data_IF_578731071396
#
_entry.id   IF_578731071396
#
_cell.length_a   1.000
_cell.length_b   1.000
_cell.length_c   1.000
_cell.angle_alpha   90.00
_cell.angle_beta   90.00
_cell.angle_gamma   90.00
#
_symmetry.space_group_name_H-M   'P 1'
#
loop_
_entity.id
_entity.type
_entity.pdbx_description
1 polymer ?
#
# COMPACT_ATOMS: atom_id res chain seq x y z
N UNK A 1 10.63 -10.04 -2.43
CA UNK A 1 11.76 -10.61 -2.43
C UNK A 1 13.19 -10.04 -1.82
N UNK A 2 14.11 -10.88 -1.25
CA UNK A 2 15.55 -10.44 -0.68
C UNK A 2 16.48 -10.66 -1.81
N UNK A 3 17.06 -9.71 -1.90
CA UNK A 3 17.88 -9.88 -2.39
C UNK A 3 19.82 -9.32 -2.33
N UNK A 4 20.53 -10.21 -2.20
CA UNK A 4 21.91 -10.03 -1.53
C UNK A 4 22.75 -9.21 -2.47
N UNK A 5 23.14 -8.10 -2.33
CA UNK A 5 24.20 -7.48 -2.74
C UNK A 5 25.57 -7.63 -3.26
N UNK A 6 26.85 -7.21 -3.83
CA UNK A 6 27.99 -7.59 -4.30
C UNK A 6 28.57 -7.50 -2.66
N UNK A 7 28.11 -6.36 -2.24
CA UNK A 7 28.80 -6.32 -1.16
C UNK A 7 28.76 -7.11 0.41
N UNK A 8 27.75 -8.01 0.32
CA UNK A 8 27.09 -9.16 1.23
C UNK A 8 25.54 -8.68 1.79
N UNK A 9 25.55 -7.11 1.84
CA UNK A 9 24.12 -6.57 2.40
C UNK A 9 23.02 -7.54 1.64
N UNK A 10 21.71 -7.82 2.60
CA UNK A 10 20.70 -8.48 1.82
C UNK A 10 19.54 -6.68 1.93
N UNK A 11 19.02 -6.57 0.77
CA UNK A 11 17.83 -5.64 0.66
C UNK A 11 16.40 -6.48 0.05
N UNK A 12 15.51 -5.57 0.51
CA UNK A 12 14.07 -5.85 0.05
C UNK A 12 14.02 -5.65 -1.32
N UNK A 13 13.75 -6.12 -2.38
CA UNK A 13 13.29 -6.36 -3.42
C UNK A 13 11.99 -6.88 -4.20
N UNK A 14 11.63 -5.68 -5.16
CA UNK A 14 10.39 -6.02 -6.05
C UNK A 14 10.70 -6.69 -7.45
N UNK A 15 10.03 -7.53 -8.07
CA UNK A 15 10.21 -8.08 -9.45
C UNK A 15 9.07 -8.23 -9.66
N UNK A 16 8.37 -8.02 -10.74
CA UNK A 16 7.11 -8.04 -11.25
C UNK A 16 7.02 -9.63 -11.61
N UNK A 17 8.35 -9.66 -12.45
CA UNK A 17 8.28 -11.46 -13.29
C UNK A 17 8.77 -12.29 -12.25
N UNK A 18 9.39 -12.41 -11.17
CA UNK A 18 9.03 -12.93 -9.90
C UNK A 18 7.65 -12.99 -9.24
N UNK A 19 7.13 -12.16 -8.99
CA UNK A 19 5.64 -12.43 -8.51
C UNK A 19 4.66 -12.65 -8.97
N UNK A 20 5.39 -12.85 -10.95
CA UNK A 20 3.87 -13.21 -11.67
C UNK A 20 4.01 -14.70 -11.56
N UNK A 21 4.91 -15.58 -11.03
CA UNK A 21 5.05 -16.83 -11.17
C UNK A 21 4.83 -17.34 -9.42
N UNK A 22 4.06 -16.43 -9.15
CA UNK A 22 3.86 -16.71 -7.30
C UNK A 22 2.33 -17.06 -7.58
N UNK A 23 1.90 -18.55 -7.18
CA UNK A 23 0.55 -18.89 -6.81
C UNK A 23 0.20 -17.91 -5.58
N UNK A 24 -0.65 -17.35 -5.44
CA UNK A 24 -1.29 -16.67 -4.27
C UNK A 24 -1.72 -17.71 -3.25
N UNK A 25 -2.58 -18.71 -3.32
CA UNK A 25 -2.89 -19.99 -2.66
C UNK A 25 -1.49 -20.51 -2.15
N UNK A 26 -0.37 -20.69 -2.82
CA UNK A 26 0.82 -21.53 -2.07
C UNK A 26 1.72 -20.43 -1.56
N UNK A 27 2.05 -19.33 -1.81
CA UNK A 27 2.62 -18.02 -1.51
C UNK A 27 2.84 -18.60 0.28
N UNK A 28 1.62 -18.99 0.70
CA UNK A 28 1.05 -18.75 2.45
C UNK A 28 1.87 -19.98 3.21
N UNK A 29 1.66 -21.25 2.34
CA UNK A 29 2.42 -22.72 2.57
C UNK A 29 3.81 -22.16 2.85
N UNK A 30 4.52 -21.15 2.06
CA UNK A 30 5.86 -21.49 1.53
C UNK A 30 6.25 -19.96 2.88
N UNK A 31 5.75 -19.51 3.78
CA UNK A 31 6.18 -18.34 4.43
C UNK A 31 6.39 -18.63 5.37
N UNK A 32 5.32 -19.43 5.80
CA UNK A 32 5.33 -19.82 7.22
C UNK A 32 6.52 -20.80 7.65
N UNK A 33 7.17 -21.57 6.77
CA UNK A 33 8.46 -21.82 6.92
C UNK A 33 9.65 -22.07 7.18
N UNK A 34 9.30 -19.92 6.22
CA UNK A 34 11.01 -19.28 5.96
C UNK A 34 10.96 -17.72 6.89
N UNK A 35 10.23 -18.16 8.16
CA UNK A 35 10.34 -16.50 8.21
C UNK A 35 11.80 -16.88 10.13
N UNK A 36 11.51 -17.69 10.32
CA UNK A 36 13.15 -18.14 11.21
C UNK A 36 12.02 -18.05 12.90
N UNK A 37 11.23 -17.96 12.69
CA UNK A 37 10.67 -17.32 14.11
C UNK A 37 9.72 -16.16 14.27
N UNK A 38 9.92 -15.27 13.36
CA UNK A 38 9.59 -14.24 13.74
C UNK A 38 8.29 -13.26 13.11
N UNK A 39 7.50 -13.11 13.74
CA UNK A 39 5.91 -12.98 13.37
C UNK A 39 6.10 -11.49 13.19
N UNK A 40 5.82 -11.34 12.09
CA UNK A 40 5.98 -9.82 11.18
C UNK A 40 4.48 -9.71 11.63
N UNK A 41 3.92 -8.34 12.34
CA UNK A 41 2.67 -8.04 12.10
C UNK A 41 2.30 -8.02 10.53
N UNK A 42 0.78 -8.03 11.19
CA UNK A 42 -0.42 -8.71 9.73
C UNK A 42 0.08 -10.25 9.16
N UNK A 43 1.37 -10.84 9.37
CA UNK A 43 1.99 -12.22 9.06
C UNK A 43 1.34 -13.46 10.22
N UNK A 44 0.19 -12.82 11.23
CA UNK A 44 0.20 -13.83 12.15
C UNK A 44 -0.93 -15.50 11.05
N UNK A 45 -0.65 -16.38 11.97
CA UNK A 45 -1.33 -17.67 11.14
C UNK A 45 -2.55 -17.34 10.83
N UNK A 46 -3.10 -16.83 12.23
CA UNK A 46 -4.41 -17.15 11.99
C UNK A 46 -5.52 -15.91 10.90
N UNK A 47 -4.28 -15.11 10.58
CA UNK A 47 -4.83 -13.72 9.32
C UNK A 47 -4.03 -14.72 7.85
N UNK A 48 -3.31 -15.63 8.10
CA UNK A 48 -3.13 -16.67 6.86
C UNK A 48 -3.84 -16.94 6.53
N UNK A 49 -4.46 -18.42 7.56
CA UNK A 49 -5.39 -19.07 7.30
C UNK A 49 -6.73 -18.56 6.77
N UNK A 50 -7.15 -17.07 6.24
CA UNK A 50 -8.24 -16.61 6.28
C UNK A 50 -7.83 -16.08 5.02
N UNK A 51 -6.60 -15.80 4.23
CA UNK A 51 -6.03 -15.07 2.82
C UNK A 51 -6.90 -15.82 2.14
N UNK A 52 -7.15 -17.06 1.66
CA UNK A 52 -7.96 -17.74 0.44
C UNK A 52 -9.43 -16.79 0.59
N UNK A 53 -9.74 -17.32 1.54
CA UNK A 53 -11.07 -16.36 2.20
C UNK A 53 -11.37 -14.87 1.44
N UNK A 54 -10.31 -14.40 1.71
CA UNK A 54 -10.13 -12.93 1.75
C UNK A 54 -10.14 -12.80 0.34
N UNK A 55 -9.61 -13.18 -0.87
CA UNK A 55 -9.12 -13.27 -1.84
C UNK A 55 -10.26 -13.68 -2.70
N UNK A 56 -11.38 -14.76 -2.21
CA UNK A 56 -12.58 -15.22 -2.93
C UNK A 56 -13.12 -13.92 -2.27
N UNK A 57 -13.20 -13.10 -1.33
CA UNK A 57 -14.10 -11.98 -1.24
C UNK A 57 -14.08 -10.89 -1.87
N UNK A 58 -12.82 -10.65 -2.19
CA UNK A 58 -12.42 -9.91 -2.78
C UNK A 58 -12.16 -9.71 -4.47
N UNK A 59 -12.22 -10.59 -5.04
CA UNK A 59 -12.03 -10.94 -6.31
C UNK A 59 -13.02 -10.02 -7.57
N UNK A 60 -14.32 -9.89 -6.89
CA UNK A 60 -15.05 -8.92 -7.95
C UNK A 60 -15.58 -7.74 -7.04
N UNK A 61 -14.16 -7.34 -6.83
CA UNK A 61 -14.54 -5.86 -5.73
C UNK A 61 -12.91 -4.94 -6.64
N UNK A 62 -13.40 -4.28 -7.55
CA UNK A 62 -13.32 -3.40 -8.63
C UNK A 62 -12.82 -2.54 -8.12
N UNK A 63 -11.91 -1.68 -8.71
CA UNK A 63 -11.37 0.22 -8.23
C UNK A 63 -12.24 0.80 -7.81
N UNK A 64 -13.83 1.10 -8.26
CA UNK A 64 -14.67 1.96 -7.94
C UNK A 64 -15.27 1.13 -6.31
N UNK A 65 -15.37 0.45 -6.36
CA UNK A 65 -16.07 -0.59 -5.28
C UNK A 65 -15.24 -0.38 -3.94
N UNK A 66 -13.51 -0.49 -4.30
CA UNK A 66 -13.31 -0.46 -3.22
C UNK A 66 -13.19 1.04 -3.06
N UNK A 67 -12.38 1.87 -3.56
CA UNK A 67 -12.84 3.65 -3.39
C UNK A 67 -13.98 3.99 -2.71
N UNK A 68 -15.12 3.26 -2.98
CA UNK A 68 -16.75 3.33 -2.46
C UNK A 68 -16.32 2.68 -0.65
N UNK A 69 -15.84 1.98 -0.72
CA UNK A 69 -16.06 1.25 0.59
C UNK A 69 -14.53 2.42 1.92
N UNK A 70 -13.96 2.46 1.02
CA UNK A 70 -12.78 3.19 1.59
C UNK A 70 -13.82 4.51 2.12
N UNK A 71 -14.24 5.06 1.09
CA UNK A 71 -15.19 6.81 1.38
C UNK A 71 -16.39 6.46 2.55
N UNK A 72 -16.91 4.93 2.50
CA UNK A 72 -17.99 4.41 3.35
C UNK A 72 -17.25 4.80 4.62
N UNK A 73 -16.19 3.90 4.97
CA UNK A 73 -15.39 3.81 6.33
C UNK A 73 -15.33 5.18 6.88
N UNK A 74 -14.44 6.03 5.78
CA UNK A 74 -13.61 7.47 6.31
C UNK A 74 -15.66 8.18 6.60
N UNK A 75 -16.14 8.35 6.45
CA UNK A 75 -17.56 9.00 6.76
C UNK A 75 -18.15 8.42 8.19
N UNK A 76 -18.23 6.75 8.19
CA UNK A 76 -18.80 6.68 9.30
C UNK A 76 -17.92 6.85 10.45
N UNK A 77 -16.44 6.85 10.39
CA UNK A 77 -15.29 7.57 11.81
C UNK A 77 -15.28 9.01 11.96
N UNK A 78 -15.74 9.67 10.75
CA UNK A 78 -15.42 11.23 10.96
C UNK A 78 -15.97 11.79 12.02
N UNK A 79 -17.17 11.53 13.15
CA UNK A 79 -17.88 11.92 14.00
C UNK A 79 -16.65 11.79 15.14
N UNK A 80 -16.25 10.95 15.18
CA UNK A 80 -15.58 10.24 16.43
C UNK A 80 -14.01 11.07 16.21
N UNK A 81 -13.64 11.21 15.03
CA UNK A 81 -12.47 11.39 14.60
C UNK A 81 -12.51 13.09 14.98
N UNK A 82 -13.45 13.82 14.59
CA UNK A 82 -13.72 15.17 14.80
C UNK A 82 -13.78 15.74 16.84
N UNK A 83 -14.51 14.55 17.11
CA UNK A 83 -15.22 14.28 18.34
C UNK A 83 -13.43 14.65 19.40
N UNK A 84 -12.36 13.61 19.08
CA UNK A 84 -11.38 13.13 19.80
C UNK A 84 -10.14 13.95 19.04
N UNK A 85 -10.49 14.61 18.34
CA UNK A 85 -8.99 15.49 17.29
C UNK A 85 -8.15 14.31 16.70
N UNK A 86 -8.55 13.27 16.18
CA UNK A 86 -7.71 12.35 15.57
C UNK A 86 -7.53 12.49 13.86
N UNK A 87 -6.39 12.70 13.67
CA UNK A 87 -5.96 13.10 12.20
C UNK A 87 -5.97 11.38 11.52
N UNK A 88 -6.40 11.21 10.50
CA UNK A 88 -6.36 9.69 9.86
C UNK A 88 -5.29 10.41 8.78
N UNK A 89 -4.07 9.19 8.22
CA UNK A 89 -3.29 9.61 7.48
C UNK A 89 -3.32 8.16 6.61
N UNK A 90 -3.96 8.55 5.58
CA UNK A 90 -4.12 7.01 4.86
C UNK A 90 -2.45 6.89 3.93
N UNK A 91 -2.37 5.44 4.27
CA UNK A 91 -1.45 5.20 3.52
C UNK A 91 -1.38 4.98 2.30
N UNK A 92 -0.59 4.94 1.25
CA UNK A 92 -0.55 4.62 -0.42
C UNK A 92 -0.58 3.35 -0.51
N UNK A 93 -0.71 2.80 -1.40
CA UNK A 93 -1.02 1.35 -1.84
C UNK A 93 0.64 0.97 -2.30
N UNK A 94 1.68 0.18 -2.02
CA UNK A 94 2.61 -0.11 -1.67
C UNK A 94 2.79 -1.54 -2.25
N UNK A 95 3.21 -2.21 -3.84
CA UNK A 95 3.37 -1.23 -4.55
C UNK A 95 2.25 -0.24 -5.24
N UNK A 96 2.44 0.67 -6.01
CA UNK A 96 1.76 1.76 -6.78
C UNK A 96 0.75 1.30 -7.84
N UNK A 97 0.43 0.25 -7.79
CA UNK A 97 -0.04 -0.95 -8.84
C UNK A 97 -0.87 -2.16 -8.65
N UNK A 98 -2.05 -2.60 -9.34
CA UNK A 98 -2.14 -4.13 -8.57
C UNK A 98 -1.73 -4.98 -8.51
N UNK A 99 -1.40 -6.12 -7.45
CA UNK A 99 -1.09 -6.90 -7.52
C UNK A 99 -1.54 -8.19 -7.12
N UNK A 100 -1.67 -9.74 -7.82
CA UNK A 100 -2.40 -10.69 -7.37
C UNK A 100 -3.78 -10.55 -7.82
N UNK A 101 -4.03 -9.51 -9.22
CA UNK A 101 -5.35 -9.15 -9.43
C UNK A 101 -6.06 -8.30 -8.62
N UNK A 102 -5.70 -7.83 -7.27
CA UNK A 102 -6.37 -6.90 -6.56
C UNK A 102 -6.38 -5.86 -6.88
N UNK A 103 -7.71 -4.85 -7.05
CA UNK A 103 -7.68 -3.07 -6.90
C UNK A 103 -6.38 -3.02 -5.98
N UNK A 104 -5.87 -1.73 -6.56
CA UNK A 104 -5.08 -0.19 -5.58
C UNK A 104 -6.41 0.70 -6.01
N UNK A 105 -5.94 1.25 -5.13
CA UNK A 105 -6.78 3.00 -5.29
C UNK A 105 -6.27 4.26 -4.49
N UNK A 106 -4.97 4.31 -3.91
CA UNK A 106 -4.02 5.12 -3.57
C UNK A 106 -2.18 5.28 -4.22
N UNK A 107 -2.56 5.59 -5.43
CA UNK A 107 -1.31 4.98 -6.27
C UNK A 107 -0.59 5.82 -6.85
N UNK A 108 -1.66 7.38 -7.29
CA UNK A 108 -0.98 8.60 -7.57
C UNK A 108 -1.87 9.74 -7.16
N UNK A 109 -1.18 10.58 -7.38
CA UNK A 109 -1.86 12.46 -7.03
C UNK A 109 -3.46 12.04 -7.27
N UNK A 110 -3.80 11.42 -8.13
CA UNK A 110 -5.83 11.40 -8.86
C UNK A 110 -5.94 10.98 -7.82
N UNK A 111 -5.57 9.75 -7.44
CA UNK A 111 -6.32 8.88 -6.50
C UNK A 111 -6.12 9.43 -5.03
N UNK A 112 -5.19 10.46 -4.60
CA UNK A 112 -5.35 10.99 -3.52
C UNK A 112 -5.81 11.86 -3.53
N UNK A 113 -5.96 13.19 -4.03
CA UNK A 113 -7.29 14.11 -5.06
C UNK A 113 -8.48 13.62 -4.80
N UNK A 114 -9.07 12.77 -5.43
CA UNK A 114 -10.06 12.52 -5.16
C UNK A 114 -10.97 11.75 -3.89
N UNK A 115 -10.02 10.92 -2.83
CA UNK A 115 -9.65 10.94 -1.85
C UNK A 115 -10.19 11.95 -1.03
N UNK A 116 -8.76 13.26 -1.30
CA UNK A 116 -9.14 14.34 -0.35
C UNK A 116 -11.01 15.10 -1.01
N UNK A 117 -11.36 14.90 -1.86
CA UNK A 117 -12.59 15.40 -2.52
C UNK A 117 -13.52 14.94 -1.68
N UNK A 118 -13.70 13.40 -2.09
CA UNK A 118 -14.24 12.36 -1.64
C UNK A 118 -14.90 12.80 -0.07
N UNK A 119 -14.15 13.06 0.72
CA UNK A 119 -14.54 13.11 2.14
C UNK A 119 -13.29 14.23 2.31
N UNK A 120 -13.84 15.94 2.15
CA UNK A 120 -13.13 17.04 2.56
C UNK A 120 -13.39 17.16 4.01
N UNK A 121 -12.58 16.79 4.81
CA UNK A 121 -12.82 17.33 6.35
C UNK A 121 -11.33 16.86 6.78
N UNK A 122 -11.02 17.89 7.83
CA UNK A 122 -9.67 17.84 8.27
C UNK A 122 -8.85 17.16 8.96
N UNK A 123 -9.70 16.26 9.05
CA UNK A 123 -9.60 14.62 9.26
C UNK A 123 -9.01 14.01 8.80
N UNK A 124 -9.39 13.87 7.96
CA UNK A 124 -8.86 13.14 6.58
C UNK A 124 -7.67 13.50 5.66
N UNK A 125 -6.76 12.85 5.60
CA UNK A 125 -4.72 13.37 5.36
C UNK A 125 -4.62 12.06 4.53
N UNK A 126 -3.25 12.05 4.44
CA UNK A 126 -2.39 10.83 3.81
C UNK A 126 -1.22 10.77 4.63
N UNK A 127 -0.36 9.74 5.11
CA UNK A 127 0.76 9.23 4.48
C UNK A 127 1.28 9.45 3.71
N UNK A 128 2.73 11.06 3.41
CA UNK A 128 3.07 10.85 2.51
C UNK A 128 4.86 9.80 2.56
N UNK A 129 4.43 8.52 1.55
CA UNK A 129 5.03 7.47 1.70
C UNK A 129 6.09 7.93 0.42
N UNK A 130 7.20 8.45 0.47
CA UNK A 130 7.95 8.60 -0.86
C UNK A 130 8.21 7.35 -1.26
N UNK A 131 8.38 6.34 -0.46
CA UNK A 131 8.78 5.14 -1.19
C UNK A 131 7.71 4.52 -2.51
N UNK A 132 6.50 4.29 -1.75
CA UNK A 132 5.24 3.47 -1.71
C UNK A 132 4.78 4.35 -3.92
N UNK A 133 4.47 5.58 -2.83
CA UNK A 133 4.32 6.32 -4.06
C UNK A 133 5.27 6.51 -5.40
N UNK A 134 6.72 6.57 -5.16
CA UNK A 134 8.03 6.46 -5.72
C UNK A 134 8.51 4.86 -6.45
N UNK A 135 7.45 4.23 -6.10
CA UNK A 135 7.53 2.73 -7.00
C UNK A 135 6.79 2.79 -8.56
N UNK A 136 6.06 4.04 -8.36
CA UNK A 136 5.84 4.50 -9.43
C UNK A 136 6.96 5.30 -10.15
N UNK A 137 7.42 5.42 -11.10
CA UNK A 137 8.93 6.51 -11.61
C UNK A 137 7.64 7.53 -12.02
N UNK A 138 6.29 7.72 -12.69
CA UNK A 138 5.31 8.67 -13.06
C UNK A 138 4.84 9.62 -12.22
N UNK A 139 5.12 8.97 -11.15
CA UNK A 139 4.69 9.70 -9.84
C UNK A 139 5.60 11.54 -9.62
N UNK A 140 5.49 12.62 -9.68
CA UNK A 140 6.21 13.32 -9.56
C UNK A 140 6.27 13.70 -8.08
N UNK A 141 6.79 13.30 -7.20
CA UNK A 141 6.73 13.37 -5.76
C UNK A 141 6.57 14.99 -5.31
N UNK A 142 7.08 15.95 -5.42
CA UNK A 142 7.24 17.19 -5.30
C UNK A 142 5.87 17.92 -5.61
N UNK A 143 5.23 17.40 -6.95
CA UNK A 143 4.18 17.73 -7.26
C UNK A 143 2.85 17.19 -6.57
N UNK A 144 2.87 15.88 -5.96
CA UNK A 144 1.91 15.49 -4.87
C UNK A 144 2.18 16.67 -3.41
N UNK A 145 3.55 16.75 -3.24
CA UNK A 145 3.44 17.14 -2.02
C UNK A 145 3.30 18.94 -1.89
N UNK A 146 3.05 19.34 -3.19
CA UNK A 146 2.62 20.88 -3.19
C UNK A 146 0.69 20.57 -3.18
N UNK A 147 0.04 19.49 -3.91
CA UNK A 147 -1.16 19.32 -4.25
C UNK A 147 -1.73 19.20 -2.68
N UNK A 148 -1.47 18.38 -1.85
CA UNK A 148 -2.00 18.06 -0.69
C UNK A 148 -1.79 18.58 0.74
N UNK A 149 -1.21 19.92 -0.01
CA UNK A 149 -0.94 21.12 1.48
C UNK A 149 -2.00 20.79 2.51
N UNK A 150 -1.53 21.05 3.54
CA UNK A 150 -2.35 20.99 4.91
C UNK A 150 -2.95 19.46 5.20
N UNK A 151 -2.78 18.49 4.33
CA UNK A 151 -3.71 17.26 4.12
C UNK A 151 -2.37 16.53 4.43
N UNK A 152 -1.18 16.44 4.76
CA UNK A 152 -0.19 15.60 4.94
C UNK A 152 -0.32 15.43 6.46
N UNK A 153 -0.43 13.97 6.71
CA UNK A 153 -0.45 14.23 8.45
C UNK A 153 0.37 13.43 9.05
N UNK A 154 1.06 12.56 8.12
CA UNK A 154 2.23 11.66 8.52
C UNK A 154 3.22 11.92 7.71
N UNK A 155 4.37 11.72 7.69
CA UNK A 155 5.25 11.56 6.51
C UNK A 155 6.32 9.94 6.68
N UNK A 156 6.38 9.42 5.71
CA UNK A 156 7.49 8.00 5.47
C UNK A 156 8.44 8.07 4.28
N UNK A 157 9.64 8.76 4.81
CA UNK A 157 10.43 8.96 3.87
C UNK A 157 11.56 7.56 3.45
N UNK A 158 10.50 6.96 2.67
CA UNK A 158 11.82 6.22 2.12
C UNK A 158 12.43 6.03 0.64
N UNK A 159 13.50 5.58 -0.21
CA UNK A 159 14.05 5.53 -1.27
C UNK A 159 13.96 4.55 -2.06
N UNK A 160 13.64 4.48 -3.12
CA UNK A 160 13.92 3.01 -4.11
C UNK A 160 15.24 3.32 -5.02
N UNK A 161 15.33 2.21 -5.44
CA UNK A 161 16.24 2.13 -6.98
C UNK A 161 15.44 1.33 -7.36
N UNK A 162 15.32 2.12 -8.73
CA UNK A 162 14.88 0.96 -10.19
C UNK A 162 15.83 0.40 -10.89
N UNK A 163 15.68 -0.85 -10.73
CA UNK A 163 16.08 -1.75 -12.62
C UNK A 163 15.92 -1.92 -13.87
N UNK A 164 14.48 -1.22 -13.22
CA UNK A 164 13.78 -1.89 -14.68
C UNK A 164 12.01 -1.68 -14.40
N UNK A 165 11.17 -2.03 -15.46
CA UNK A 165 9.78 -1.88 -15.28
C UNK A 165 9.19 -2.82 -14.34
N UNK A 166 8.44 -2.46 -13.42
CA UNK A 166 8.13 -2.69 -12.05
C UNK A 166 9.04 -3.68 -11.30
N UNK A 167 10.68 -3.11 -11.27
CA UNK A 167 11.31 -4.08 -10.37
C UNK A 167 12.16 -2.62 -9.85
N UNK A 168 12.20 -2.81 -8.81
CA UNK A 168 13.00 -2.05 -7.57
C UNK A 168 13.85 -2.59 -6.42
N UNK A 169 14.10 -2.09 -5.59
CA UNK A 169 14.87 -2.60 -4.12
C UNK A 169 14.97 -1.14 -3.80
N UNK A 170 15.11 -1.28 -2.28
CA UNK A 170 15.08 -0.33 -0.94
C UNK A 170 16.84 -0.23 -1.21
#
# INVERSE_FOLDING_TARGET
>A
LAKVRPDGSTVLAYDQKEIDKINPENMFESMGEKSNGFELPGWEPERMARIKELFEMYKDVDEEKLFNNLVYFLKAIQPVCEKYDIRMAIHPDDPAWPVFGLSRIITDKEHLLKLMKAVDAPFNGVTLCTGSLGSNPENDIPDIIRSLKGRIHFAHVRNLQYNGYRDFQE
#
